data_IF_196298957341
#
_entry.id   IF_196298957341
#
_cell.length_a   1.000
_cell.length_b   1.000
_cell.length_c   1.000
_cell.angle_alpha   90.00
_cell.angle_beta   90.00
_cell.angle_gamma   90.00
#
_symmetry.space_group_name_H-M   'P 1'
#
loop_
_entity.id
_entity.type
_entity.pdbx_description
1 polymer ?
#
# COMPACT_ATOMS: atom_id res chain seq x y z
N UNK A 1 -28.83 -5.49 60.01
CA UNK A 1 -29.39 -6.47 58.57
C UNK A 1 -29.75 -6.16 57.29
N UNK A 2 -29.32 -6.26 56.52
CA UNK A 2 -28.47 -7.29 55.85
C UNK A 2 -28.47 -6.45 54.33
N UNK A 3 -26.78 -6.83 53.55
CA UNK A 3 -26.69 -6.62 52.39
C UNK A 3 -27.09 -7.79 51.33
N UNK A 4 -27.71 -7.42 50.26
CA UNK A 4 -28.14 -7.88 49.47
C UNK A 4 -27.84 -7.38 47.66
N UNK A 5 -26.56 -7.61 47.31
CA UNK A 5 -26.51 -7.15 45.59
C UNK A 5 -27.35 -7.89 44.89
N UNK A 6 -28.29 -7.83 44.12
CA UNK A 6 -28.93 -8.68 42.51
C UNK A 6 -27.66 -8.71 41.91
N UNK A 7 -27.31 -10.16 41.20
CA UNK A 7 -26.07 -10.06 40.53
C UNK A 7 -26.87 -9.67 39.28
N UNK A 8 -26.34 -8.55 38.25
CA UNK A 8 -26.46 -7.81 36.67
C UNK A 8 -26.43 -9.00 35.79
N UNK A 9 -27.79 -9.56 35.36
CA UNK A 9 -27.18 -10.30 33.80
C UNK A 9 -27.45 -9.78 32.60
N UNK A 10 -26.11 -8.66 32.57
CA UNK A 10 -25.80 -7.74 31.60
C UNK A 10 -24.61 -8.26 30.72
N UNK A 11 -23.81 -9.02 31.34
CA UNK A 11 -22.28 -8.80 30.66
C UNK A 11 -22.30 -10.08 29.87
N UNK A 12 -23.15 -11.44 30.04
CA UNK A 12 -22.32 -12.69 29.12
C UNK A 12 -22.85 -12.64 27.91
N UNK A 13 -24.18 -11.94 26.99
CA UNK A 13 -24.45 -11.74 26.27
C UNK A 13 -23.30 -11.20 25.04
N UNK A 14 -22.57 -9.71 25.70
CA UNK A 14 -21.93 -8.94 24.74
C UNK A 14 -20.46 -9.74 24.18
N UNK A 15 -19.83 -10.79 25.79
CA UNK A 15 -19.13 -11.41 25.79
C UNK A 15 -18.91 -12.71 24.50
N UNK A 16 -20.17 -13.16 24.51
CA UNK A 16 -20.56 -14.30 23.98
C UNK A 16 -20.54 -14.08 22.65
N UNK A 17 -21.12 -12.68 21.95
CA UNK A 17 -21.16 -12.19 20.66
C UNK A 17 -19.87 -11.89 19.96
N UNK A 18 -18.85 -11.38 21.36
CA UNK A 18 -17.09 -11.00 20.10
C UNK A 18 -16.45 -12.69 19.99
N UNK A 19 -16.70 -13.46 20.84
CA UNK A 19 -16.09 -14.76 21.05
C UNK A 19 -16.83 -15.39 19.53
N UNK A 20 -18.41 -15.94 19.44
CA UNK A 20 -18.61 -16.07 17.97
C UNK A 20 -18.45 -15.72 16.88
N UNK A 21 -17.63 -14.07 17.03
CA UNK A 21 -17.86 -13.16 15.93
C UNK A 21 -16.33 -13.72 15.71
N UNK A 22 -15.32 -13.62 16.21
CA UNK A 22 -13.92 -14.00 16.16
C UNK A 22 -13.64 -15.73 16.34
N UNK A 23 -14.36 -16.53 16.37
CA UNK A 23 -14.40 -17.98 16.19
C UNK A 23 -14.78 -17.95 14.49
N UNK A 24 -15.67 -17.18 14.34
CA UNK A 24 -16.38 -17.36 12.60
C UNK A 24 -15.86 -16.41 11.71
N UNK A 25 -14.57 -15.38 12.40
CA UNK A 25 -13.91 -15.32 11.51
C UNK A 25 -12.40 -16.21 11.62
N UNK A 26 -12.20 -16.73 12.51
CA UNK A 26 -11.16 -17.87 12.05
C UNK A 26 -11.55 -19.04 11.51
N UNK A 27 -12.72 -19.16 11.50
CA UNK A 27 -13.03 -20.69 10.56
C UNK A 27 -13.30 -19.36 9.29
N UNK A 28 -13.98 -18.82 9.01
CA UNK A 28 -13.59 -18.08 7.62
C UNK A 28 -12.52 -17.81 7.13
N UNK A 29 -11.24 -17.11 7.62
CA UNK A 29 -9.90 -17.29 7.63
C UNK A 29 -8.92 -18.72 7.48
N UNK A 30 -9.58 -20.29 7.97
CA UNK A 30 -9.01 -20.69 7.44
C UNK A 30 -9.86 -22.04 6.55
N UNK A 31 -11.18 -21.80 6.29
CA UNK A 31 -11.87 -22.16 5.15
C UNK A 31 -11.02 -21.39 3.86
N UNK A 32 -11.19 -20.04 3.92
CA UNK A 32 -9.94 -18.96 3.00
C UNK A 32 -8.88 -19.70 2.96
N UNK A 33 -7.81 -19.55 3.78
CA UNK A 33 -6.74 -20.45 3.52
C UNK A 33 -6.60 -22.04 3.09
N UNK A 34 -7.91 -22.68 3.24
CA UNK A 34 -7.81 -24.42 2.75
C UNK A 34 -8.21 -24.38 1.41
N UNK A 35 -8.91 -23.15 0.76
CA UNK A 35 -9.60 -23.07 -0.41
C UNK A 35 -8.78 -22.40 -1.55
N UNK A 36 -7.70 -21.38 -0.81
CA UNK A 36 -7.00 -20.35 -1.43
C UNK A 36 -5.95 -20.46 -1.70
N UNK A 37 -4.98 -21.38 -0.68
CA UNK A 37 -4.21 -21.38 -0.53
C UNK A 37 -3.40 -22.40 -1.85
N UNK A 38 -3.91 -23.87 -2.08
CA UNK A 38 -4.06 -24.71 -3.53
C UNK A 38 -3.75 -23.72 -4.80
N UNK A 39 -4.35 -23.00 -4.72
CA UNK A 39 -4.50 -21.76 -6.04
C UNK A 39 -3.35 -20.95 -5.86
N UNK A 40 -2.83 -20.18 -5.14
CA UNK A 40 -1.75 -19.40 -4.62
C UNK A 40 -0.49 -19.81 -5.22
N UNK A 41 -0.42 -20.93 -5.01
CA UNK A 41 1.04 -21.82 -5.20
C UNK A 41 0.70 -21.87 -6.63
N UNK A 42 0.23 -22.04 -8.07
CA UNK A 42 -0.07 -22.08 -8.77
C UNK A 42 0.75 -21.40 -10.01
N UNK A 43 1.57 -21.70 -10.86
CA UNK A 43 2.44 -21.32 -11.17
C UNK A 43 3.67 -20.10 -10.47
N UNK A 44 3.67 -20.38 -9.14
CA UNK A 44 4.07 -19.38 -8.22
C UNK A 44 5.94 -20.08 -8.40
N UNK A 45 6.92 -19.38 -8.06
CA UNK A 45 8.50 -19.41 -8.03
C UNK A 45 8.58 -19.25 -6.99
N UNK A 46 9.87 -19.91 -6.12
CA UNK A 46 10.30 -20.01 -4.90
C UNK A 46 11.46 -18.76 -5.10
N UNK A 47 11.48 -18.18 -6.50
CA UNK A 47 12.37 -17.16 -6.40
C UNK A 47 11.37 -15.33 -6.95
N UNK A 48 10.48 -15.32 -7.11
CA UNK A 48 9.40 -14.85 -7.39
C UNK A 48 9.63 -14.10 -6.10
N UNK A 49 9.73 -12.55 -6.56
CA UNK A 49 8.98 -11.62 -5.17
C UNK A 49 7.73 -11.52 -4.73
N UNK A 50 7.30 -11.01 -4.04
CA UNK A 50 5.80 -11.04 -3.41
C UNK A 50 4.92 -10.89 -4.55
N UNK A 51 5.38 -9.08 -5.09
CA UNK A 51 4.39 -8.71 -6.15
C UNK A 51 4.06 -9.92 -7.87
N UNK A 52 5.26 -10.52 -8.09
CA UNK A 52 5.16 -11.51 -8.47
C UNK A 52 4.27 -12.64 -8.43
N UNK A 53 4.47 -13.15 -7.16
CA UNK A 53 3.63 -13.98 -6.38
C UNK A 53 1.77 -14.12 -6.55
N UNK A 54 1.62 -12.37 -5.82
CA UNK A 54 0.28 -11.71 -5.63
C UNK A 54 -0.18 -11.86 -7.21
N UNK A 55 0.22 -11.44 -7.87
CA UNK A 55 -0.05 -11.29 -9.37
C UNK A 55 -0.33 -12.52 -10.16
N UNK A 56 0.54 -13.89 -9.82
CA UNK A 56 0.20 -14.95 -10.33
C UNK A 56 -0.96 -15.84 -9.70
N UNK A 57 -0.85 -15.58 -8.40
CA UNK A 57 -2.00 -15.62 -7.28
C UNK A 57 -3.67 -15.46 -7.87
N UNK A 58 -3.81 -14.03 -8.33
CA UNK A 58 -4.98 -13.53 -8.60
C UNK A 58 -4.90 -14.15 -10.15
N UNK A 59 -4.30 -14.13 -11.16
CA UNK A 59 -4.41 -15.01 -12.30
C UNK A 59 -5.10 -16.28 -12.50
N UNK A 60 -4.26 -17.52 -11.36
CA UNK A 60 -4.53 -18.58 -10.85
C UNK A 60 -6.31 -18.57 -10.35
N UNK A 61 -6.40 -17.61 -9.36
CA UNK A 61 -7.70 -17.56 -8.86
C UNK A 61 -8.93 -17.33 -9.90
N UNK A 62 -8.55 -16.13 -10.63
CA UNK A 62 -9.43 -15.73 -11.95
C UNK A 62 -9.59 -16.65 -12.89
N UNK A 63 -8.74 -17.94 -13.30
CA UNK A 63 -9.04 -19.19 -14.14
C UNK A 63 -9.70 -19.64 -13.44
N UNK A 64 -9.62 -20.36 -12.18
CA UNK A 64 -10.41 -21.24 -11.47
C UNK A 64 -11.68 -20.62 -11.21
N UNK A 65 -12.41 -19.09 -10.91
CA UNK A 65 -13.83 -18.92 -10.74
C UNK A 65 -14.12 -18.64 -12.05
N UNK A 66 -13.64 -18.73 -13.39
CA UNK A 66 -13.94 -18.69 -14.80
C UNK A 66 -14.55 -20.04 -15.00
N UNK A 67 -13.88 -21.39 -14.64
CA UNK A 67 -13.91 -22.58 -15.25
C UNK A 67 -15.43 -22.69 -14.18
N UNK A 68 -15.65 -22.51 -12.95
CA UNK A 68 -16.49 -22.86 -12.00
C UNK A 68 -18.18 -22.40 -12.65
N UNK A 69 -17.82 -20.53 -13.11
CA UNK A 69 -18.88 -20.16 -14.12
C UNK A 69 -19.04 -20.76 -15.15
N UNK A 70 -17.95 -21.33 -15.59
CA UNK A 70 -18.38 -22.07 -17.22
C UNK A 70 -19.31 -23.28 -16.78
N UNK A 71 -18.59 -24.04 -16.06
CA UNK A 71 -19.48 -25.17 -15.80
C UNK A 71 -20.79 -24.76 -15.26
N UNK A 72 -21.36 -23.92 -14.42
CA UNK A 72 -22.57 -23.94 -13.73
C UNK A 72 -23.14 -23.05 -14.94
N UNK A 73 -22.87 -22.51 -15.85
CA UNK A 73 -23.79 -21.35 -16.77
C UNK A 73 -23.87 -22.59 -17.87
N UNK A 74 -22.93 -23.94 -18.42
CA UNK A 74 -23.42 -24.80 -19.00
C UNK A 74 -24.03 -25.75 -19.27
N UNK A 75 -24.35 -26.09 -17.50
CA UNK A 75 -24.96 -26.73 -17.32
C UNK A 75 -27.07 -26.24 -17.08
N UNK A 76 -26.49 -24.87 -16.88
CA UNK A 76 -28.29 -24.02 -16.95
C UNK A 76 -28.26 -24.18 -18.29
N UNK A 77 -27.58 -23.96 -19.39
CA UNK A 77 -28.08 -23.92 -20.60
C UNK A 77 -28.59 -25.40 -21.44
N UNK A 78 -27.70 -26.37 -20.96
CA UNK A 78 -28.66 -27.36 -21.13
C UNK A 78 -29.63 -28.34 -20.72
N UNK A 79 -30.23 -27.76 -19.07
CA UNK A 79 -31.25 -28.48 -18.66
C UNK A 79 -32.19 -27.58 -19.66
N UNK A 80 -32.11 -26.45 -19.90
CA UNK A 80 -33.17 -26.01 -20.78
C UNK A 80 -33.10 -25.98 -22.40
N UNK A 81 -32.23 -27.14 -22.63
CA UNK A 81 -32.25 -27.70 -24.09
C UNK A 81 -31.56 -26.24 -24.94
N UNK A 82 -30.66 -25.77 -24.49
CA UNK A 82 -30.08 -24.79 -25.11
C UNK A 82 -28.22 -25.61 -25.19
N UNK A 83 -28.28 -26.81 -26.58
CA UNK A 83 -27.07 -27.36 -26.55
C UNK A 83 -25.83 -26.27 -27.30
N UNK A 84 -26.38 -25.64 -28.13
CA UNK A 84 -24.94 -24.96 -28.37
C UNK A 84 -24.75 -23.59 -27.61
N UNK A 85 -25.57 -23.24 -27.04
CA UNK A 85 -25.79 -21.95 -26.09
C UNK A 85 -24.72 -22.50 -24.68
N UNK A 86 -25.03 -23.71 -23.94
CA UNK A 86 -24.24 -24.12 -23.56
C UNK A 86 -22.93 -25.20 -23.61
N UNK A 87 -22.50 -25.33 -24.71
CA UNK A 87 -21.41 -25.82 -24.96
C UNK A 87 -20.22 -24.65 -25.24
N UNK A 88 -20.68 -23.35 -25.21
CA UNK A 88 -20.20 -21.90 -25.04
C UNK A 88 -19.09 -21.66 -24.07
N UNK A 89 -19.90 -22.01 -22.72
CA UNK A 89 -19.20 -21.79 -21.25
C UNK A 89 -18.72 -23.29 -21.18
N UNK A 90 -18.97 -24.20 -21.27
CA UNK A 90 -18.48 -25.68 -21.10
C UNK A 90 -16.86 -25.42 -21.90
N UNK A 91 -16.73 -25.09 -22.92
CA UNK A 91 -15.61 -24.97 -24.26
C UNK A 91 -14.65 -23.84 -22.98
N UNK A 92 -15.22 -22.65 -22.65
CA UNK A 92 -14.34 -21.87 -21.54
C UNK A 92 -13.73 -22.27 -20.70
N UNK A 93 -15.02 -23.74 -19.64
CA UNK A 93 -13.80 -24.30 -18.47
C UNK A 93 -12.94 -25.41 -19.02
N UNK A 94 -13.16 -25.66 -19.93
CA UNK A 94 -12.01 -26.85 -20.35
C UNK A 94 -11.11 -26.09 -21.27
N UNK A 95 -10.82 -25.12 -21.79
CA UNK A 95 -9.90 -24.59 -22.06
C UNK A 95 -9.08 -23.60 -20.85
N UNK A 96 -10.02 -22.92 -20.30
CA UNK A 96 -9.43 -22.24 -19.10
C UNK A 96 -8.50 -23.61 -18.24
N UNK A 97 -9.08 -25.22 -18.27
CA UNK A 97 -8.73 -26.05 -17.16
C UNK A 97 -6.63 -26.44 -18.22
N UNK A 98 -7.42 -26.25 -18.97
CA UNK A 98 -5.73 -26.59 -20.23
C UNK A 98 -4.87 -25.57 -19.60
N UNK A 99 -5.40 -24.19 -19.80
CA UNK A 99 -4.46 -22.94 -19.57
C UNK A 99 -4.38 -22.86 -17.88
N UNK A 100 -4.73 -23.14 -16.92
CA UNK A 100 -3.97 -23.57 -15.74
C UNK A 100 -3.22 -24.62 -15.56
N UNK A 101 -3.27 -25.48 -16.25
CA UNK A 101 -2.26 -26.77 -16.48
C UNK A 101 -0.78 -26.55 -17.06
N UNK A 102 -1.27 -25.68 -18.30
CA UNK A 102 0.14 -24.48 -18.60
C UNK A 102 0.67 -23.38 -17.88
N UNK A 103 -0.16 -22.54 -16.92
CA UNK A 103 0.32 -22.33 -16.50
C UNK A 103 1.26 -22.72 -15.14
N UNK A 104 0.66 -23.86 -14.35
CA UNK A 104 1.28 -24.51 -13.57
C UNK A 104 2.70 -25.00 -13.95
N UNK A 105 2.90 -25.51 -15.65
CA UNK A 105 3.91 -25.97 -16.16
C UNK A 105 5.32 -25.26 -16.20
N UNK A 106 4.72 -24.28 -17.67
CA UNK A 106 5.35 -23.42 -18.08
C UNK A 106 6.04 -21.95 -16.91
N UNK A 107 5.32 -21.28 -15.98
CA UNK A 107 5.00 -20.78 -15.20
C UNK A 107 4.93 -19.10 -16.13
N UNK A 108 4.64 -18.98 -17.67
CA UNK A 108 4.03 -18.42 -18.34
C UNK A 108 2.83 -17.41 -18.12
N UNK A 109 3.09 -16.76 -17.24
CA UNK A 109 1.70 -15.53 -16.91
C UNK A 109 1.30 -14.72 -17.86
N UNK A 110 2.22 -13.98 -18.42
CA UNK A 110 2.31 -14.69 -20.03
C UNK A 110 1.18 -14.21 -21.44
N UNK A 111 1.04 -16.00 -21.37
CA UNK A 111 0.42 -16.36 -22.29
C UNK A 111 -0.96 -17.03 -21.57
N UNK A 112 -1.16 -17.07 -20.48
CA UNK A 112 -2.20 -17.32 -19.44
C UNK A 112 -2.97 -16.57 -19.43
N UNK A 113 -2.68 -15.51 -19.36
CA UNK A 113 -3.24 -14.35 -19.25
C UNK A 113 -3.87 -14.08 -20.26
N UNK A 114 -2.97 -13.51 -21.88
CA UNK A 114 -3.81 -13.00 -22.44
C UNK A 114 -4.81 -13.97 -23.30
N UNK A 115 -4.72 -15.27 -23.02
CA UNK A 115 -5.84 -16.78 -23.32
C UNK A 115 -7.15 -16.47 -22.33
N UNK A 116 -6.89 -16.44 -21.26
CA UNK A 116 -7.85 -16.07 -20.18
C UNK A 116 -8.93 -14.70 -20.64
N UNK A 117 -7.97 -13.31 -20.72
CA UNK A 117 -8.48 -12.41 -21.74
C UNK A 117 -9.32 -12.79 -23.00
N UNK A 118 -8.89 -13.28 -24.42
CA UNK A 118 -9.34 -13.71 -25.57
C UNK A 118 -10.49 -14.49 -24.94
N UNK A 119 -10.59 -15.54 -24.32
CA UNK A 119 -11.68 -16.75 -23.88
C UNK A 119 -13.09 -15.25 -22.99
N UNK A 120 -12.47 -15.33 -22.32
CA UNK A 120 -13.33 -14.14 -21.42
C UNK A 120 -14.45 -13.57 -22.52
N UNK A 121 -13.54 -12.42 -23.71
CA UNK A 121 -14.18 -11.81 -24.18
C UNK A 121 -15.00 -12.54 -25.50
N UNK A 122 -14.75 -13.85 -26.03
CA UNK A 122 -14.90 -13.88 -26.90
C UNK A 122 -16.42 -15.34 -26.79
N UNK A 123 -16.28 -15.72 -25.69
CA UNK A 123 -17.20 -16.88 -25.01
C UNK A 123 -18.33 -16.46 -24.77
N UNK A 124 -18.67 -15.68 -24.14
CA UNK A 124 -20.09 -14.56 -23.43
C UNK A 124 -20.72 -13.84 -24.91
N UNK A 125 -20.02 -13.33 -25.68
CA UNK A 125 -20.35 -13.03 -27.08
C UNK A 125 -21.15 -13.95 -27.90
N UNK A 126 -20.44 -15.29 -28.07
CA UNK A 126 -20.59 -16.83 -28.51
C UNK A 126 -22.34 -17.06 -28.04
N UNK A 127 -22.06 -17.18 -26.56
CA UNK A 127 -22.80 -17.31 -25.77
C UNK A 127 -24.46 -16.50 -26.07
N UNK A 128 -24.22 -15.69 -26.27
CA UNK A 128 -25.24 -14.46 -26.48
C UNK A 128 -25.85 -14.58 -28.04
N UNK A 129 -24.99 -15.26 -29.09
CA UNK A 129 -25.37 -15.48 -30.22
C UNK A 129 -26.00 -16.65 -30.24
N UNK A 130 -25.46 -17.91 -29.71
CA UNK A 130 -26.73 -19.05 -29.41
C UNK A 130 -27.74 -18.96 -29.30
N UNK A 131 -27.67 -17.84 -28.14
CA UNK A 131 -29.32 -17.64 -27.31
C UNK A 131 -30.19 -16.81 -28.15
N UNK A 132 -29.91 -16.18 -29.49
CA UNK A 132 -30.87 -15.54 -30.52
C UNK A 132 -30.63 -13.75 -29.93
N UNK A 133 -29.34 -13.39 -29.54
CA UNK A 133 -28.87 -11.93 -29.71
C UNK A 133 -29.05 -11.27 -28.07
N UNK A 134 -28.88 -10.02 -28.16
CA UNK A 134 -28.49 -9.83 -26.85
C UNK A 134 -29.66 -9.49 -25.53
N UNK A 135 -30.80 -9.33 -26.23
CA UNK A 135 -31.87 -9.29 -25.43
C UNK A 135 -32.26 -11.09 -25.32
N UNK A 136 -32.71 -11.96 -25.86
CA UNK A 136 -32.88 -13.49 -25.58
C UNK A 136 -32.08 -14.33 -24.36
N UNK A 137 -30.37 -13.71 -24.63
CA UNK A 137 -29.06 -13.99 -23.41
C UNK A 137 -29.47 -13.22 -22.28
N UNK A 138 -30.34 -12.23 -22.11
CA UNK A 138 -30.19 -11.44 -20.76
C UNK A 138 -29.05 -10.69 -20.21
N UNK A 139 -28.31 -10.31 -21.85
CA UNK A 139 -27.10 -9.31 -22.18
C UNK A 139 -25.81 -9.93 -21.16
N UNK A 140 -25.62 -11.56 -21.47
CA UNK A 140 -24.67 -12.11 -21.01
C UNK A 140 -23.41 -11.79 -21.52
N UNK A 141 -23.24 -11.01 -22.86
CA UNK A 141 -22.29 -10.01 -23.43
C UNK A 141 -21.39 -8.95 -22.44
N UNK A 142 -22.34 -8.98 -21.27
CA UNK A 142 -21.89 -7.83 -20.50
C UNK A 142 -20.57 -8.61 -19.76
N UNK A 143 -20.61 -9.82 -19.59
CA UNK A 143 -19.37 -10.47 -19.20
C UNK A 143 -17.84 -10.64 -20.03
N UNK A 144 -18.31 -10.29 -20.90
CA UNK A 144 -17.12 -10.13 -21.58
C UNK A 144 -16.32 -8.64 -21.76
N UNK A 145 -16.39 -7.55 -20.54
CA UNK A 145 -16.11 -6.54 -20.02
C UNK A 145 -14.84 -7.00 -18.87
N UNK A 146 -15.13 -8.50 -18.67
CA UNK A 146 -13.75 -8.94 -17.65
C UNK A 146 -12.68 -9.04 -18.20
N UNK A 147 -12.63 -9.03 -19.94
CA UNK A 147 -11.40 -9.31 -20.55
C UNK A 147 -10.67 -7.85 -20.07
N UNK A 148 -10.89 -6.46 -20.55
CA UNK A 148 -10.54 -5.85 -20.64
C UNK A 148 -9.98 -5.14 -19.04
N UNK A 149 -10.92 -5.55 -18.06
CA UNK A 149 -10.39 -5.26 -16.61
C UNK A 149 -9.55 -6.19 -15.40
N UNK A 150 -9.79 -7.52 -16.32
CA UNK A 150 -8.66 -8.29 -15.74
C UNK A 150 -7.40 -8.36 -16.66
N UNK A 151 -7.21 -7.85 -17.79
CA UNK A 151 -5.72 -7.34 -18.32
C UNK A 151 -5.43 -6.46 -17.52
N UNK A 152 -5.74 -5.62 -16.60
CA UNK A 152 -5.38 -4.60 -16.23
C UNK A 152 -4.45 -4.93 -14.99
N UNK A 153 -5.66 -6.21 -14.45
CA UNK A 153 -5.10 -6.63 -12.92
C UNK A 153 -3.59 -7.29 -12.83
N UNK A 154 -3.51 -8.24 -14.46
CA UNK A 154 -1.94 -8.91 -14.49
C UNK A 154 -1.17 -8.47 -15.00
N UNK A 155 -1.46 -7.24 -16.09
CA UNK A 155 -0.72 -6.88 -16.91
C UNK A 155 -0.32 -5.27 -16.81
N UNK A 156 0.48 -4.69 -17.35
CA UNK A 156 0.64 -3.46 -17.78
C UNK A 156 -0.50 -2.42 -18.20
N UNK A 157 -1.11 -1.57 -17.98
CA UNK A 157 -1.99 -0.85 -18.07
C UNK A 157 -2.18 -0.20 -19.45
N UNK A 158 -1.09 -0.26 -20.81
CA UNK A 158 -0.80 0.18 -22.13
C UNK A 158 -1.60 -0.53 -23.16
N UNK A 159 -2.53 -1.79 -23.01
CA UNK A 159 -3.55 -2.03 -23.90
C UNK A 159 -4.71 -2.80 -23.63
N UNK A 160 -5.13 -1.48 -21.90
CA UNK A 160 -6.85 -1.30 -22.07
C UNK A 160 -7.60 -0.85 -23.33
N UNK A 161 -6.86 -0.02 -23.86
CA UNK A 161 -8.01 0.78 -24.74
C UNK A 161 -8.17 -0.26 -26.07
N UNK A 162 -6.97 -0.62 -26.10
CA UNK A 162 -7.26 -2.17 -27.25
C UNK A 162 -8.56 -3.30 -26.91
N UNK A 163 -7.97 -3.43 -25.48
CA UNK A 163 -8.90 -4.27 -25.40
C UNK A 163 -10.76 -4.20 -24.95
N UNK A 164 -11.00 -2.44 -24.74
CA UNK A 164 -12.08 -1.90 -24.39
C UNK A 164 -12.86 -1.84 -26.04
N UNK A 165 -11.66 -1.35 -26.67
CA UNK A 165 -12.12 -1.10 -28.28
C UNK A 165 -12.83 -2.41 -28.99
N UNK A 166 -11.60 -3.83 -28.76
CA UNK A 166 -12.49 -5.50 -28.67
C UNK A 166 -14.08 -5.59 -28.43
N UNK A 167 -13.90 -5.18 -26.98
CA UNK A 167 -15.16 -5.40 -26.70
C UNK A 167 -16.05 -4.22 -26.81
N UNK A 168 -15.81 -3.22 -27.05
CA UNK A 168 -17.17 -2.27 -27.91
C UNK A 168 -17.20 -1.96 -29.18
N UNK A 169 -16.31 -3.40 -29.90
CA UNK A 169 -16.56 -3.85 -31.36
C UNK A 169 -17.63 -4.98 -31.30
N UNK A 170 -17.29 -5.82 -30.43
CA UNK A 170 -18.01 -7.04 -30.07
C UNK A 170 -19.49 -6.40 -29.50
N UNK A 171 -20.26 -6.02 -28.83
CA UNK A 171 -21.54 -5.14 -27.90
C UNK A 171 -21.72 -5.20 -29.77
N UNK A 172 -21.25 -3.66 -30.73
CA UNK A 172 -22.12 -3.35 -31.99
C UNK A 172 -22.44 -4.44 -32.59
N UNK A 173 -21.50 -5.22 -32.35
CA UNK A 173 -21.36 -6.91 -34.07
C UNK A 173 -22.55 -7.41 -33.04
N UNK A 174 -22.69 -7.76 -31.99
CA UNK A 174 -24.00 -8.27 -31.24
C UNK A 174 -25.65 -7.89 -31.80
N UNK A 175 -25.48 -6.24 -31.85
CA UNK A 175 -26.48 -5.44 -31.74
C UNK A 175 -26.83 -5.76 -33.29
N UNK A 176 -26.23 -5.19 -34.48
CA UNK A 176 -25.91 -5.41 -35.95
C UNK A 176 -26.65 -6.87 -36.07
N UNK A 177 -25.79 -8.32 -35.65
CA UNK A 177 -26.20 -9.36 -35.99
C UNK A 177 -27.98 -9.82 -35.58
N UNK A 178 -28.15 -9.38 -34.40
CA UNK A 178 -29.53 -9.53 -33.30
C UNK A 178 -30.57 -9.61 -34.64
N UNK A 179 -30.57 -8.51 -35.59
CA UNK A 179 -31.95 -9.22 -36.23
C UNK A 179 -32.21 -10.50 -37.40
N UNK A 180 -31.07 -10.76 -37.26
CA UNK A 180 -30.77 -11.61 -38.27
C UNK A 180 -30.51 -13.41 -37.70
N UNK A 181 -30.44 -13.45 -36.31
CA UNK A 181 -30.29 -14.29 -35.55
C UNK A 181 -31.81 -15.23 -35.14
N UNK A 182 -32.32 -16.30 -34.71
CA UNK A 182 -33.63 -16.81 -33.95
C UNK A 182 -34.00 -15.89 -33.26
N UNK A 183 -35.02 -15.71 -33.43
CA UNK A 183 -35.81 -14.32 -32.59
C UNK A 183 -36.17 -15.16 -31.18
N UNK A 184 -36.56 -16.61 -30.94
CA UNK A 184 -36.72 -17.41 -29.78
C UNK A 184 -35.52 -17.84 -29.09
N UNK A 185 -35.98 -19.08 -27.92
CA UNK A 185 -34.92 -19.72 -27.85
C UNK A 185 -35.90 -20.25 -26.31
N UNK A 186 -35.50 -21.86 -25.68
CA UNK A 186 -35.82 -22.51 -24.62
C UNK A 186 -36.30 -21.71 -23.37
N UNK A 187 -35.24 -20.70 -23.05
CA UNK A 187 -35.21 -20.54 -21.93
C UNK A 187 -36.54 -19.61 -21.63
N UNK A 188 -36.86 -19.53 -20.43
CA UNK A 188 -37.90 -19.03 -19.39
C UNK A 188 -37.83 -17.41 -19.26
N UNK A 189 -39.56 -16.94 -20.12
CA UNK A 189 -39.08 -14.98 -19.86
C UNK A 189 -39.12 -14.40 -18.70
N UNK A 190 -39.26 -15.44 -17.60
CA UNK A 190 -38.75 -15.17 -16.17
C UNK A 190 -37.20 -15.23 -15.98
N UNK A 191 -36.61 -16.50 -16.30
CA UNK A 191 -35.32 -16.74 -16.43
C UNK A 191 -33.95 -15.82 -17.07
N UNK A 192 -34.65 -15.23 -18.18
CA UNK A 192 -33.87 -14.09 -19.00
C UNK A 192 -33.87 -12.61 -18.49
N UNK A 193 -34.97 -12.94 -17.82
CA UNK A 193 -35.11 -11.41 -17.05
C UNK A 193 -34.26 -11.25 -15.63
N UNK A 194 -33.93 -12.87 -14.98
CA UNK A 194 -33.63 -13.17 -13.72
C UNK A 194 -32.07 -12.94 -14.37
N UNK A 195 -31.60 -13.49 -15.48
CA UNK A 195 -30.19 -13.40 -16.01
C UNK A 195 -29.75 -12.49 -16.53
N UNK A 196 -30.62 -11.27 -16.59
CA UNK A 196 -30.27 -9.91 -17.30
C UNK A 196 -29.94 -9.47 -15.96
N UNK A 197 -30.83 -9.04 -14.36
CA UNK A 197 -30.32 -8.61 -13.22
C UNK A 197 -29.20 -9.12 -12.82
N UNK A 198 -28.92 -10.39 -13.10
CA UNK A 198 -27.38 -11.05 -12.31
C UNK A 198 -26.34 -10.59 -13.10
N UNK A 199 -26.23 -10.58 -14.61
CA UNK A 199 -25.37 -10.47 -15.35
C UNK A 199 -25.34 -8.47 -15.26
N UNK A 200 -26.37 -8.01 -14.86
CA UNK A 200 -26.08 -6.35 -14.74
C UNK A 200 -25.43 -6.16 -13.68
N UNK A 201 -26.13 -6.36 -12.66
CA UNK A 201 -25.73 -6.78 -10.94
C UNK A 201 -24.24 -6.84 -10.62
N UNK A 202 -23.77 -8.00 -11.54
CA UNK A 202 -22.42 -9.00 -10.94
C UNK A 202 -21.59 -8.19 -11.59
N UNK A 203 -21.51 -7.37 -12.87
CA UNK A 203 -20.29 -6.88 -13.18
C UNK A 203 -20.38 -5.48 -12.84
N UNK A 204 -21.77 -4.81 -12.60
CA UNK A 204 -21.68 -3.76 -11.71
C UNK A 204 -21.15 -3.69 -10.09
N UNK A 205 -21.52 -4.56 -9.75
CA UNK A 205 -20.70 -4.76 -8.29
C UNK A 205 -19.01 -5.64 -8.17
N UNK A 206 -18.95 -6.33 -9.29
CA UNK A 206 -17.32 -6.36 -9.30
C UNK A 206 -16.61 -5.26 -9.64
N UNK A 207 -17.43 -4.76 -10.57
CA UNK A 207 -16.60 -2.99 -11.17
C UNK A 207 -16.22 -1.88 -9.96
N UNK A 208 -17.60 -1.42 -8.80
CA UNK A 208 -17.25 -0.75 -7.65
C UNK A 208 -16.33 -1.50 -6.80
N UNK A 209 -16.38 -3.05 -6.54
CA UNK A 209 -15.33 -3.75 -5.65
C UNK A 209 -13.93 -3.12 -6.62
N UNK A 210 -13.75 -3.71 -7.44
CA UNK A 210 -12.48 -3.18 -7.90
C UNK A 210 -12.11 -1.59 -7.94
N UNK A 211 -12.73 -0.63 -8.26
CA UNK A 211 -12.74 0.47 -8.29
C UNK A 211 -12.42 0.88 -6.49
N UNK A 212 -12.93 0.17 -5.99
CA UNK A 212 -13.33 0.94 -4.38
C UNK A 212 -11.45 -0.25 -3.78
N UNK A 213 -10.99 -1.06 -4.43
CA UNK A 213 -9.40 -1.57 -3.83
C UNK A 213 -8.89 -0.79 -4.50
N UNK A 214 -8.79 -0.07 -5.35
CA UNK A 214 -7.92 0.47 -6.51
C UNK A 214 -7.54 1.71 -5.67
N UNK A 215 -8.68 2.61 -5.41
CA UNK A 215 -8.75 4.00 -4.89
C UNK A 215 -8.14 3.59 -3.29
N UNK A 216 -8.25 2.60 -2.83
CA UNK A 216 -8.05 2.58 -0.88
C UNK A 216 -6.72 2.02 -0.99
N UNK A 217 -6.37 1.29 -2.53
CA UNK A 217 -4.51 0.82 -2.55
C UNK A 217 -3.81 2.16 -2.78
N UNK A 218 -4.47 2.72 -3.67
CA UNK A 218 -3.82 4.48 -3.69
C UNK A 218 -3.83 5.10 -2.66
N UNK A 219 -4.57 5.41 -1.83
CA UNK A 219 -4.79 5.96 -0.60
C UNK A 219 -3.26 5.86 0.42
N UNK A 220 -3.43 3.91 0.45
CA UNK A 220 -2.21 3.80 1.26
C UNK A 220 -0.83 3.71 0.79
N UNK A 221 -0.91 3.83 -0.69
CA UNK A 221 0.69 3.81 -0.92
C UNK A 221 0.72 5.28 -1.11
N UNK A 222 -0.04 6.46 -1.02
CA UNK A 222 0.14 7.75 -0.91
C UNK A 222 0.34 8.53 0.00
N UNK A 223 0.32 7.80 1.64
CA UNK A 223 0.44 7.70 2.96
C UNK A 223 1.32 7.25 3.13
N UNK A 224 2.30 5.95 2.70
CA UNK A 224 3.44 5.62 2.87
C UNK A 224 4.30 6.53 2.06
N UNK A 225 4.35 7.34 0.97
CA UNK A 225 4.86 8.27 0.44
C UNK A 225 5.27 8.95 1.36
N UNK A 226 3.52 9.90 1.72
CA UNK A 226 4.03 11.42 2.17
C UNK A 226 4.43 11.09 3.70
N UNK A 227 4.36 9.90 4.31
CA UNK A 227 5.27 9.81 5.54
C UNK A 227 6.50 9.68 5.33
N UNK A 228 7.24 9.03 4.98
CA UNK A 228 8.42 8.52 4.00
C UNK A 228 9.23 10.07 3.52
N UNK A 229 9.08 11.09 2.85
CA UNK A 229 8.91 12.76 3.10
C UNK A 229 8.75 13.31 4.43
N UNK A 230 8.28 13.06 5.08
CA UNK A 230 8.41 13.72 6.23
C UNK A 230 9.31 13.17 7.18
N UNK A 231 9.54 11.70 7.05
CA UNK A 231 10.85 11.83 8.08
C UNK A 231 12.30 12.34 7.56
N UNK A 232 12.22 12.97 6.45
CA UNK A 232 13.49 13.57 5.66
C UNK A 232 13.16 15.20 5.92
N UNK A 233 12.03 15.82 5.89
CA UNK A 233 11.85 16.73 5.40
C UNK A 233 11.09 17.26 6.37
N UNK A 234 11.24 18.64 6.89
CA UNK A 234 9.98 19.17 7.91
C UNK A 234 8.53 18.72 7.17
N UNK A 235 7.58 18.68 7.59
CA UNK A 235 5.71 18.65 7.31
C UNK A 235 5.72 20.21 6.49
N UNK A 236 6.34 21.44 6.81
CA UNK A 236 5.85 22.74 6.26
C UNK A 236 6.58 22.61 4.90
N UNK A 237 8.03 22.04 4.80
CA UNK A 237 8.72 22.53 3.71
C UNK A 237 8.58 21.30 2.42
N UNK A 238 8.18 19.82 3.31
CA UNK A 238 7.21 18.94 2.39
C UNK A 238 6.04 19.30 1.27
N UNK A 239 5.39 20.08 2.24
CA UNK A 239 4.46 20.39 1.63
C UNK A 239 4.24 21.65 0.69
N UNK A 240 5.41 22.68 0.52
CA UNK A 240 5.61 23.60 -0.56
C UNK A 240 6.43 22.93 -1.32
N UNK A 241 7.05 21.62 -1.31
CA UNK A 241 7.87 21.11 -2.49
C UNK A 241 6.71 20.29 -3.27
N UNK A 242 5.91 19.77 -2.75
CA UNK A 242 4.33 19.22 -3.15
C UNK A 242 3.43 20.00 -4.22
N UNK A 243 3.14 21.05 -3.69
CA UNK A 243 2.65 22.02 -4.56
C UNK A 243 2.75 22.94 -4.98
N UNK A 244 4.19 23.38 -4.99
CA UNK A 244 5.22 24.65 -5.54
C UNK A 244 6.58 24.30 -6.11
N UNK A 245 6.67 23.85 -7.05
CA UNK A 245 8.16 23.25 -7.79
C UNK A 245 9.18 24.47 -7.49
N UNK A 246 8.86 25.36 -6.24
CA UNK A 246 10.47 26.20 -5.63
C UNK A 246 11.36 25.78 -5.31
N UNK A 247 12.59 26.38 -5.61
CA UNK A 247 13.72 26.75 -4.49
C UNK A 247 12.79 27.28 -2.59
N UNK A 248 13.30 26.30 -1.88
CA UNK A 248 12.35 26.76 -0.50
C UNK A 248 13.64 27.28 -0.01
N UNK A 249 14.03 28.69 -0.05
CA UNK A 249 15.21 29.45 1.21
C UNK A 249 14.21 30.31 2.15
N UNK A 250 14.23 30.25 3.09
CA UNK A 250 13.81 31.33 4.06
C UNK A 250 14.34 31.79 5.23
N UNK A 251 14.23 33.37 5.40
CA UNK A 251 15.05 33.43 6.44
C UNK A 251 14.54 33.85 7.70
N UNK A 252 15.03 33.75 8.77
CA UNK A 252 14.55 33.54 10.24
C UNK A 252 15.52 34.83 11.05
N UNK A 253 14.64 35.51 11.78
CA UNK A 253 15.31 36.75 11.96
C UNK A 253 15.87 36.15 13.81
N UNK A 254 15.04 34.94 14.53
CA UNK A 254 15.32 34.34 15.52
C UNK A 254 15.15 33.18 15.34
N UNK A 255 16.56 32.54 15.79
CA UNK A 255 16.91 30.94 15.84
C UNK A 255 17.51 30.89 16.76
N UNK A 256 17.24 29.50 17.49
CA UNK A 256 19.01 29.00 18.43
C UNK A 256 18.94 27.81 17.59
N UNK A 257 20.20 27.16 17.63
CA UNK A 257 20.87 26.64 16.74
C UNK A 257 22.28 25.39 18.12
N UNK A 258 21.27 24.11 18.33
CA UNK A 258 22.16 23.20 19.14
C UNK A 258 23.51 22.30 18.20
N UNK A 259 24.46 22.39 18.78
CA UNK A 259 25.69 21.03 18.41
C UNK A 259 26.16 20.59 19.89
N UNK A 260 25.45 19.00 19.53
CA UNK A 260 26.14 18.16 20.53
C UNK A 260 27.05 16.71 20.38
N UNK A 261 28.12 17.07 20.73
CA UNK A 261 29.69 16.37 20.07
C UNK A 261 29.88 15.09 21.18
N UNK A 262 30.56 14.16 20.73
CA UNK A 262 30.95 13.10 21.68
C UNK A 262 32.56 13.14 21.92
N UNK A 263 32.80 13.51 23.23
CA UNK A 263 34.15 14.06 23.52
C UNK A 263 34.96 12.84 23.09
N UNK A 264 36.20 13.18 22.38
CA UNK A 264 37.53 11.62 22.36
C UNK A 264 36.92 10.78 21.36
N UNK A 265 35.65 10.77 20.83
CA UNK A 265 35.42 9.57 19.67
C UNK A 265 36.19 9.32 18.75
N UNK A 266 37.13 10.08 18.12
CA UNK A 266 38.51 9.07 17.34
C UNK A 266 38.92 8.45 18.03
N UNK A 267 39.49 8.33 19.24
CA UNK A 267 40.07 7.23 19.94
C UNK A 267 38.94 6.31 20.12
N UNK A 268 37.89 6.80 20.78
CA UNK A 268 36.74 6.08 21.36
C UNK A 268 36.11 4.86 19.96
N UNK A 269 35.94 4.98 18.83
CA UNK A 269 35.92 4.77 17.32
C UNK A 269 36.88 3.37 16.87
N UNK A 270 37.98 4.23 16.87
CA UNK A 270 39.16 2.89 16.99
C UNK A 270 39.03 1.46 17.77
N UNK A 271 38.45 1.98 18.96
CA UNK A 271 38.45 0.20 19.51
C UNK A 271 36.96 -0.06 19.30
N UNK A 272 36.30 0.01 18.69
CA UNK A 272 34.85 -0.67 18.24
C UNK A 272 34.90 -1.31 16.55
N UNK A 273 34.10 -1.88 16.69
CA UNK A 273 33.90 -2.83 14.90
C UNK A 273 33.34 -1.24 14.62
N UNK A 274 32.77 -1.32 13.28
CA UNK A 274 32.13 -0.89 12.51
C UNK A 274 30.62 -0.52 13.03
N UNK A 275 30.06 -2.11 13.25
CA UNK A 275 28.78 -2.63 13.59
C UNK A 275 28.16 -1.82 14.90
N UNK A 276 29.25 -2.23 15.85
CA UNK A 276 29.04 -1.67 17.15
C UNK A 276 29.26 -0.20 17.35
N UNK A 277 29.95 0.68 16.65
CA UNK A 277 30.24 1.97 16.70
C UNK A 277 28.42 2.46 16.00
N UNK A 278 27.84 1.99 14.90
CA UNK A 278 26.57 2.59 14.51
C UNK A 278 25.68 1.98 15.65
N UNK A 279 25.85 0.79 15.60
CA UNK A 279 25.01 0.55 17.24
C UNK A 279 24.44 1.31 18.00
N UNK A 280 25.83 1.90 18.60
CA UNK A 280 25.91 2.68 19.62
C UNK A 280 25.48 4.31 19.66
N UNK A 281 25.77 5.05 18.21
CA UNK A 281 25.43 6.20 18.06
C UNK A 281 23.63 5.58 17.72
N UNK A 282 23.34 4.42 17.08
CA UNK A 282 21.90 4.53 16.66
C UNK A 282 20.79 4.41 18.18
N UNK A 283 21.79 4.09 19.49
CA UNK A 283 21.25 3.74 20.98
C UNK A 283 21.15 5.72 21.40
N UNK A 284 22.41 6.27 21.10
CA UNK A 284 22.00 7.49 21.67
C UNK A 284 21.53 8.65 20.84
N UNK A 285 21.46 8.10 19.53
CA UNK A 285 20.68 9.54 18.68
C UNK A 285 19.18 9.48 18.27
N UNK A 286 18.72 7.62 18.79
CA UNK A 286 17.45 7.63 19.14
C UNK A 286 17.04 8.17 20.02
N UNK A 287 17.30 8.37 21.03
CA UNK A 287 16.94 9.03 22.88
C UNK A 287 16.72 10.75 22.15
N UNK A 288 17.54 11.21 21.72
CA UNK A 288 18.09 12.59 21.18
C UNK A 288 16.82 12.59 20.24
N UNK A 289 16.73 11.92 19.12
CA UNK A 289 15.03 12.12 18.03
C UNK A 289 13.63 12.18 19.38
N UNK A 290 13.47 11.14 20.15
CA UNK A 290 12.68 11.69 21.09
C UNK A 290 12.98 12.70 21.94
N UNK A 291 13.93 13.40 22.05
CA UNK A 291 13.70 14.71 23.01
C UNK A 291 13.30 15.51 21.94
N UNK A 292 13.63 15.48 20.65
CA UNK A 292 13.79 16.65 19.77
C UNK A 292 11.91 16.57 19.63
N UNK A 293 11.30 15.01 19.70
CA UNK A 293 9.72 15.51 19.55
C UNK A 293 9.11 16.04 20.57
N UNK A 294 9.59 15.15 21.69
CA UNK A 294 9.47 16.16 23.19
C UNK A 294 9.44 17.54 23.03
N UNK A 295 10.64 18.52 22.65
CA UNK A 295 10.16 19.69 22.43
C UNK A 295 10.33 20.54 21.57
N UNK A 296 9.11 19.88 20.21
CA UNK A 296 8.87 20.05 19.47
C UNK A 296 10.36 21.01 18.60
N UNK A 297 11.33 20.73 18.54
CA UNK A 297 12.12 21.11 18.28
C UNK A 297 12.48 20.25 16.88
N UNK A 298 13.58 20.90 15.90
CA UNK A 298 14.07 20.47 14.61
C UNK A 298 15.32 19.96 14.51
N UNK A 299 15.30 18.36 14.01
CA UNK A 299 16.53 18.02 13.87
C UNK A 299 17.29 17.90 12.09
N UNK A 300 18.34 18.71 12.08
CA UNK A 300 18.58 19.40 10.71
C UNK A 300 19.91 18.46 10.19
N UNK A 301 20.64 17.86 10.89
CA UNK A 301 21.47 16.54 10.35
C UNK A 301 22.32 16.01 11.53
N UNK A 302 23.41 15.03 11.06
CA UNK A 302 24.25 14.59 12.19
C UNK A 302 25.04 14.50 11.17
N UNK A 303 26.35 15.28 11.75
CA UNK A 303 27.59 15.13 11.35
C UNK A 303 28.59 14.68 11.65
N UNK A 304 28.97 13.00 11.72
CA UNK A 304 29.64 11.97 12.00
C UNK A 304 29.42 11.86 13.54
N UNK A 305 30.06 12.11 14.49
CA UNK A 305 29.29 11.96 15.84
C UNK A 305 28.52 13.11 16.47
N UNK A 306 28.04 14.05 15.77
CA UNK A 306 27.78 15.21 16.18
C UNK A 306 26.24 15.62 15.63
N UNK A 307 25.56 15.49 16.46
CA UNK A 307 24.21 16.04 16.58
C UNK A 307 23.81 17.53 16.57
N UNK A 308 22.89 17.57 15.59
CA UNK A 308 22.57 19.18 14.97
C UNK A 308 21.41 19.46 15.26
N UNK A 309 20.50 20.06 16.47
CA UNK A 309 19.31 20.78 16.03
C UNK A 309 18.78 21.80 16.19
N UNK A 310 17.79 22.42 15.64
CA UNK A 310 17.75 23.81 15.65
C UNK A 310 15.98 23.99 16.33
N UNK A 311 16.16 25.26 17.17
CA UNK A 311 14.52 26.13 17.35
C UNK A 311 14.09 27.33 16.47
N UNK A 312 12.66 27.72 16.43
CA UNK A 312 12.75 28.52 15.99
C UNK A 312 12.86 28.38 14.07
N UNK A 313 12.92 27.49 13.74
CA UNK A 313 12.63 26.97 12.00
C UNK A 313 11.78 25.15 11.96
N UNK A 314 11.31 25.23 10.73
CA UNK A 314 10.68 25.88 10.44
C UNK A 314 9.60 26.51 10.78
N UNK A 315 9.36 26.85 11.96
CA UNK A 315 8.43 27.71 12.25
C UNK A 315 9.09 28.73 13.32
N UNK A 316 8.76 29.92 13.62
CA UNK A 316 8.86 30.68 14.25
C UNK A 316 8.52 30.49 15.77
N UNK A 317 9.27 31.07 16.65
CA UNK A 317 8.76 30.59 18.06
C UNK A 317 9.54 31.48 19.17
N UNK A 318 9.01 32.25 19.93
CA UNK A 318 9.70 32.85 20.52
C UNK A 318 10.55 32.11 21.75
N UNK A 319 10.39 30.94 22.34
CA UNK A 319 11.15 30.66 23.84
C UNK A 319 12.06 29.51 22.77
N UNK A 320 12.71 29.43 21.30
CA UNK A 320 13.61 28.89 21.20
C UNK A 320 14.87 28.79 21.77
N UNK A 321 15.21 29.60 21.98
CA UNK A 321 16.44 28.86 23.03
C UNK A 321 16.35 28.56 23.99
N UNK A 322 15.29 28.91 25.01
CA UNK A 322 14.49 28.45 26.20
C UNK A 322 14.71 26.79 26.50
N UNK A 323 14.05 26.44 24.77
CA UNK A 323 13.62 24.92 24.65
C UNK A 323 14.96 24.04 24.74
N UNK A 324 15.61 24.71 23.56
CA UNK A 324 17.05 24.10 23.09
C UNK A 324 17.92 24.14 24.48
N UNK A 325 17.88 24.73 25.28
CA UNK A 325 18.46 25.12 26.41
C UNK A 325 18.46 23.69 27.64
N UNK A 326 16.92 23.86 27.48
CA UNK A 326 15.91 22.01 28.52
C UNK A 326 16.34 20.90 27.85
N UNK A 327 16.77 21.26 26.35
CA UNK A 327 17.00 19.76 26.17
C UNK A 327 18.72 19.74 26.18
N UNK A 328 19.19 20.55 25.77
CA UNK A 328 20.67 20.35 26.49
C UNK A 328 20.80 19.58 27.75
N UNK A 329 20.03 20.04 28.53
CA UNK A 329 20.02 19.20 30.37
C UNK A 329 19.87 17.84 29.75
N UNK A 330 18.27 17.56 29.40
CA UNK A 330 17.89 16.32 29.15
C UNK A 330 18.58 15.57 28.75
N UNK A 331 19.79 15.91 27.25
CA UNK A 331 21.09 14.95 26.98
C UNK A 331 21.82 14.95 27.87
N UNK A 332 22.02 15.65 28.74
CA UNK A 332 23.56 15.31 29.23
C UNK A 332 23.06 15.06 30.56
N UNK A 333 22.08 14.95 30.95
CA UNK A 333 21.73 14.01 32.02
C UNK A 333 21.20 12.63 31.54
N UNK A 334 20.45 12.25 30.58
CA UNK A 334 20.67 11.13 29.00
C UNK A 334 22.02 10.33 29.73
N UNK A 335 22.95 10.71 29.22
CA UNK A 335 23.76 9.98 29.04
C UNK A 335 24.69 9.86 30.49
N UNK A 336 24.72 10.99 31.21
CA UNK A 336 25.66 11.16 32.35
C UNK A 336 25.27 9.55 33.14
N UNK A 337 23.96 9.25 33.44
CA UNK A 337 23.52 8.49 33.99
C UNK A 337 23.09 6.80 33.46
N UNK A 338 24.18 6.97 32.00
CA UNK A 338 23.96 5.26 31.37
C UNK A 338 25.25 5.02 31.14
N UNK A 339 25.64 3.77 30.77
CA UNK A 339 26.44 2.90 30.16
C UNK A 339 26.75 2.52 28.85
N UNK A 340 26.98 2.74 28.13
CA UNK A 340 26.57 2.19 26.59
C UNK A 340 27.36 1.45 25.90
N UNK A 341 27.08 -0.18 25.70
CA UNK A 341 28.34 -1.04 25.58
C UNK A 341 29.41 -0.91 26.19
N UNK A 342 29.03 -0.61 27.70
CA UNK A 342 30.20 -0.77 28.79
C UNK A 342 31.04 0.55 28.76
N UNK A 343 30.67 1.39 28.56
CA UNK A 343 31.40 2.75 28.01
C UNK A 343 30.65 3.67 28.35
N UNK A 344 31.40 5.04 28.95
CA UNK A 344 30.57 5.51 29.23
C UNK A 344 30.85 7.03 28.56
N UNK A 345 29.84 7.76 27.90
CA UNK A 345 29.97 8.70 26.72
C UNK A 345 30.13 10.05 27.45
N UNK A 346 31.14 10.87 26.94
CA UNK A 346 30.60 12.38 26.99
C UNK A 346 30.31 12.95 26.56
N UNK A 347 29.25 14.12 26.44
CA UNK A 347 28.87 14.97 25.40
C UNK A 347 29.77 16.38 25.70
N UNK A 348 29.72 17.01 24.42
CA UNK A 348 30.25 18.74 24.41
C UNK A 348 28.96 19.41 23.66
N UNK A 349 28.40 20.23 24.28
CA UNK A 349 27.41 20.63 23.36
C UNK A 349 27.36 22.16 23.90
N UNK A 350 27.58 22.89 22.34
CA UNK A 350 27.38 24.47 21.78
C UNK A 350 26.11 24.80 21.67
N UNK A 351 25.50 26.08 22.25
CA UNK A 351 24.35 26.44 21.55
C UNK A 351 24.27 28.03 21.55
N UNK A 352 23.84 28.60 20.30
CA UNK A 352 24.27 30.13 20.09
C UNK A 352 22.27 30.23 19.19
N UNK A 353 22.50 31.72 19.69
CA UNK A 353 21.15 32.15 18.72
C UNK A 353 21.14 32.94 17.72
N UNK A 354 20.28 33.94 17.04
CA UNK A 354 21.02 34.07 15.92
C UNK A 354 20.06 33.90 14.75
N UNK A 355 20.44 35.48 13.76
CA UNK A 355 19.32 35.19 12.50
C UNK A 355 19.84 34.10 11.35
N UNK A 356 19.44 33.59 10.77
CA UNK A 356 19.69 31.96 10.12
C UNK A 356 18.52 32.21 9.03
N UNK A 357 19.42 31.53 7.51
CA UNK A 357 18.19 31.01 6.54
C UNK A 357 18.53 29.96 6.29
N UNK A 358 17.15 29.34 6.54
CA UNK A 358 16.76 27.50 6.55
C UNK A 358 16.63 27.72 4.93
N UNK A 359 16.66 26.36 4.62
CA UNK A 359 16.18 25.81 3.07
C UNK A 359 16.48 24.42 2.59
N UNK A 360 16.08 24.21 1.39
CA UNK A 360 16.36 22.90 0.71
C UNK A 360 17.22 22.68 -0.52
N UNK A 361 18.39 22.03 -0.04
CA UNK A 361 19.40 22.02 -1.20
C UNK A 361 19.60 20.43 -1.84
N UNK A 362 19.52 20.04 -3.11
CA UNK A 362 19.55 19.22 -4.19
C UNK A 362 18.23 18.92 -4.46
N UNK A 363 18.75 18.57 -5.87
CA UNK A 363 17.43 17.66 -6.96
C UNK A 363 16.80 16.77 -7.14
N UNK A 364 17.72 15.83 -6.15
CA UNK A 364 17.69 14.61 -6.26
C UNK A 364 17.32 13.70 -4.78
N UNK A 365 18.73 14.75 -3.78
CA UNK A 365 18.46 14.29 -2.60
C UNK A 365 17.92 15.57 -1.82
N UNK A 366 17.05 15.80 -1.71
CA UNK A 366 16.82 17.01 -0.76
C UNK A 366 17.27 16.56 0.42
N UNK A 367 18.17 17.75 0.91
CA UNK A 367 18.96 18.15 2.04
C UNK A 367 18.32 19.72 2.83
N UNK A 368 17.17 19.50 4.17
CA UNK A 368 16.94 20.43 4.22
C UNK A 368 17.91 20.71 5.73
N UNK A 369 18.58 22.49 5.63
CA UNK A 369 19.70 22.39 6.39
C UNK A 369 19.75 23.98 6.83
N UNK A 370 21.17 24.50 7.47
CA UNK A 370 20.93 25.80 7.66
C UNK A 370 22.06 26.70 7.68
N UNK A 371 22.32 28.00 7.15
CA UNK A 371 23.33 28.96 6.91
C UNK A 371 23.19 30.24 7.67
N UNK A 372 24.35 30.46 8.36
CA UNK A 372 24.45 32.07 8.68
C UNK A 372 25.67 32.01 9.75
N UNK A 373 25.92 33.22 10.29
CA UNK A 373 26.77 33.29 11.62
C UNK A 373 26.62 32.55 13.13
N UNK A 374 24.87 32.48 13.12
CA UNK A 374 24.68 32.03 14.61
C UNK A 374 24.93 30.46 14.24
N UNK A 375 24.93 29.75 13.34
CA UNK A 375 25.01 28.55 12.96
C UNK A 375 26.89 28.22 12.96
N UNK A 376 27.60 28.88 12.77
CA UNK A 376 29.29 28.69 12.61
C UNK A 376 29.63 28.97 14.13
N UNK A 377 29.13 29.87 14.99
CA UNK A 377 29.37 30.39 16.38
C UNK A 377 28.33 29.57 17.44
N UNK A 378 27.52 28.68 16.91
CA UNK A 378 27.02 27.47 17.63
C UNK A 378 28.11 26.45 17.44
N UNK A 379 28.74 25.91 16.35
CA UNK A 379 29.20 25.06 16.29
C UNK A 379 30.89 25.08 16.73
N UNK A 380 31.38 26.67 16.82
CA UNK A 380 32.64 27.14 17.52
C UNK A 380 32.22 26.91 19.23
N UNK A 381 31.14 27.88 19.71
CA UNK A 381 30.93 27.30 21.16
C UNK A 381 30.91 25.43 21.66
N UNK A 382 30.65 24.70 21.01
CA UNK A 382 30.91 23.23 21.01
C UNK A 382 32.10 22.93 20.71
N UNK A 383 33.06 23.45 19.75
CA UNK A 383 34.37 22.93 19.92
C UNK A 383 35.34 23.54 20.78
N UNK A 384 34.77 24.43 21.34
CA UNK A 384 35.76 25.20 22.45
C UNK A 384 35.17 24.79 23.72
N UNK A 385 33.73 24.18 24.25
CA UNK A 385 33.56 23.33 25.36
C UNK A 385 34.21 22.56 26.03
N UNK A 386 34.14 23.16 27.55
CA UNK A 386 34.40 21.63 28.18
C UNK A 386 33.61 20.61 28.10
N UNK A 387 34.11 19.37 28.01
CA UNK A 387 33.21 17.92 27.98
C UNK A 387 32.51 18.31 28.96
N UNK A 388 30.93 17.77 29.01
CA UNK A 388 30.16 18.00 30.06
C UNK A 388 30.17 16.70 30.55
N UNK A 389 30.45 16.42 31.66
CA UNK A 389 30.68 15.21 32.80
C UNK A 389 29.06 14.76 32.94
#
# INVERSE_FOLDING_TARGET
MIFSPTPGLGGDAHYGRQTATRKALVVLQDILRRTVSPVIHIGADSSDTDEIRLRKAFLAASICLCICAGIIWGAVYFAFREPIAGLCPLSLAVLLTFNLIILGRTKRTEFSAAMLGILSLLVPFGAGLALGGFANSGAAIIWSMLAPLGYVLVRKPSKFILWMLAYAGLLILSSVLEPYLRPTNNLPPLLIRVLFVINLGGVTSLFALLLYYFVSQKNVLQEKTDNLLLNILPKEIAAILKNENRTVADYHEGASILFADVVNFTPLSATMTPIELIELLNEVFSHFDMLVEKYGVEKIKTIGDCYMVAAGVPRPRSDHAQILACMALDILDYVRQRVFHGKRLTFRIGLNSGPVVAGVIGRKKFIYDLWGDAVNTASRMESHGAGGV
#
